data_IF_874360537354
#
_entry.id   IF_874360537354
#
_cell.length_a   1.000
_cell.length_b   1.000
_cell.length_c   1.000
_cell.angle_alpha   90.00
_cell.angle_beta   90.00
_cell.angle_gamma   90.00
#
_symmetry.space_group_name_H-M   'P 1'
#
loop_
_entity.id
_entity.type
_entity.pdbx_description
1 polymer ?
#
# COMPACT_ATOMS: atom_id res chain seq x y z
N UNK A 1 21.04 9.69 10.88
CA UNK A 1 21.45 8.80 10.33
C UNK A 1 22.19 6.97 10.75
N UNK A 2 23.34 8.45 11.38
CA UNK A 2 23.94 6.72 11.93
C UNK A 2 23.48 5.56 12.55
N UNK A 3 22.97 5.95 13.60
CA UNK A 3 21.90 5.22 14.77
C UNK A 3 20.73 4.38 13.73
N UNK A 4 19.93 4.75 12.68
CA UNK A 4 18.72 4.61 11.92
C UNK A 4 20.01 3.58 10.73
N UNK A 5 21.08 3.44 10.22
CA UNK A 5 22.27 2.78 9.71
C UNK A 5 22.21 1.06 10.62
N UNK A 6 22.35 1.81 11.90
CA UNK A 6 22.63 0.57 12.73
C UNK A 6 21.44 -0.38 12.98
N UNK A 7 20.27 0.59 13.42
CA UNK A 7 19.01 -0.73 13.43
C UNK A 7 18.42 -1.14 11.99
N UNK A 8 19.12 -0.82 10.61
CA UNK A 8 18.44 -1.77 10.04
C UNK A 8 19.61 -2.50 9.40
N UNK A 9 21.14 -2.62 9.88
CA UNK A 9 21.65 -3.69 9.96
C UNK A 9 21.43 -4.41 11.15
N UNK A 10 20.89 -4.63 11.98
CA UNK A 10 20.40 -5.48 12.91
C UNK A 10 19.36 -6.09 12.67
N UNK A 11 18.44 -5.16 11.41
CA UNK A 11 16.78 -5.76 10.93
C UNK A 11 16.97 -6.61 9.85
N UNK A 12 18.43 -6.85 9.65
CA UNK A 12 18.68 -7.31 8.26
C UNK A 12 18.62 -7.04 6.94
N UNK A 13 18.26 -5.25 6.69
CA UNK A 13 17.89 -4.77 5.72
C UNK A 13 19.12 -4.03 5.42
N UNK A 14 20.06 -4.63 4.76
CA UNK A 14 21.30 -4.61 4.70
C UNK A 14 21.64 -3.68 3.43
N UNK A 15 20.84 -3.30 2.37
CA UNK A 15 20.33 -2.00 1.53
C UNK A 15 20.43 -0.64 2.21
N UNK A 16 19.16 -0.53 2.57
CA UNK A 16 18.89 0.66 3.74
C UNK A 16 19.99 0.67 4.99
N UNK A 17 20.03 0.02 5.52
CA UNK A 17 21.40 0.10 6.02
C UNK A 17 22.98 0.64 5.47
N UNK A 18 23.16 0.22 3.97
CA UNK A 18 24.36 0.79 3.25
C UNK A 18 23.98 1.87 2.92
N UNK A 19 22.86 2.19 2.13
CA UNK A 19 22.31 3.56 1.45
C UNK A 19 22.22 4.39 2.71
N UNK A 20 22.69 4.42 4.02
CA UNK A 20 22.03 5.29 5.10
C UNK A 20 23.75 5.46 5.39
N UNK A 21 24.29 4.16 6.10
CA UNK A 21 26.04 4.43 5.81
C UNK A 21 26.79 5.40 5.14
N UNK A 22 26.85 5.20 3.98
CA UNK A 22 26.75 6.16 2.20
C UNK A 22 26.74 7.39 2.38
N UNK A 23 24.73 7.72 2.79
CA UNK A 23 24.28 8.97 3.05
C UNK A 23 25.31 9.44 4.19
N UNK A 24 25.80 8.95 5.15
CA UNK A 24 26.57 9.62 6.14
C UNK A 24 28.12 9.82 5.79
N UNK A 25 28.25 8.65 5.04
CA UNK A 25 30.21 9.32 4.82
C UNK A 25 30.37 10.42 3.96
N UNK A 26 29.15 10.46 2.90
CA UNK A 26 29.00 11.51 2.12
C UNK A 26 28.41 12.89 2.61
N UNK A 27 27.91 13.18 3.40
CA UNK A 27 27.31 14.39 4.54
C UNK A 27 28.57 14.70 4.77
N UNK A 28 29.33 13.91 6.06
CA UNK A 28 30.45 14.22 6.21
C UNK A 28 31.39 14.94 6.05
N UNK A 29 31.97 13.65 4.80
CA UNK A 29 33.62 14.28 3.81
C UNK A 29 33.41 15.18 2.94
N UNK A 30 31.90 14.92 2.21
CA UNK A 30 31.83 15.67 0.59
C UNK A 30 31.08 17.34 1.54
N UNK A 31 30.25 17.03 1.60
CA UNK A 31 29.06 18.05 1.75
C UNK A 31 28.96 19.15 2.88
N UNK A 32 29.39 18.62 4.19
CA UNK A 32 29.77 19.01 5.66
C UNK A 32 30.59 20.57 5.44
N UNK A 33 31.82 19.72 4.85
CA UNK A 33 33.27 20.83 4.41
C UNK A 33 33.14 22.08 3.48
N UNK A 34 31.55 22.00 2.83
CA UNK A 34 31.47 23.35 2.19
C UNK A 34 30.56 24.13 2.65
N UNK A 35 30.11 23.63 3.47
CA UNK A 35 29.24 24.34 4.54
C UNK A 35 29.67 25.79 5.29
N UNK A 36 29.01 26.99 4.98
CA UNK A 36 29.53 28.13 5.23
C UNK A 36 30.43 28.41 6.73
N UNK A 37 29.42 28.00 8.14
CA UNK A 37 30.11 27.62 9.17
C UNK A 37 30.28 26.47 9.44
N UNK A 38 30.70 25.96 8.67
CA UNK A 38 31.51 24.07 8.80
C UNK A 38 32.62 24.74 9.83
N UNK A 39 33.32 25.75 9.77
CA UNK A 39 34.55 26.47 10.00
C UNK A 39 34.83 26.78 11.46
N UNK A 40 33.69 27.08 11.59
CA UNK A 40 33.07 27.81 12.84
C UNK A 40 32.73 26.62 13.72
N UNK A 41 32.41 26.22 13.40
CA UNK A 41 31.57 24.63 14.64
C UNK A 41 32.85 24.06 15.42
N UNK A 42 32.65 23.82 16.75
CA UNK A 42 32.55 23.46 17.95
C UNK A 42 33.97 22.05 17.84
N UNK A 43 35.11 22.05 17.88
CA UNK A 43 36.03 21.28 17.53
C UNK A 43 36.39 19.68 18.27
N UNK A 44 35.30 19.41 19.46
CA UNK A 44 35.52 18.29 20.34
C UNK A 44 33.93 17.28 19.52
N UNK A 45 32.74 18.11 19.14
CA UNK A 45 32.02 17.63 18.70
C UNK A 45 32.43 17.14 16.88
N UNK A 46 33.46 17.56 16.25
CA UNK A 46 34.13 17.21 14.93
C UNK A 46 35.19 16.18 15.00
N UNK A 47 35.71 16.04 16.61
CA UNK A 47 36.68 14.76 16.74
C UNK A 47 35.76 13.32 16.87
N UNK A 48 34.51 13.73 18.01
CA UNK A 48 33.95 12.29 17.65
C UNK A 48 33.36 12.24 16.96
N UNK A 49 32.80 12.51 15.70
CA UNK A 49 32.11 12.57 14.82
C UNK A 49 33.15 11.63 13.70
N UNK A 50 34.28 12.08 13.33
CA UNK A 50 35.91 11.62 12.46
C UNK A 50 35.62 10.54 13.02
N UNK A 51 35.52 10.04 14.14
CA UNK A 51 35.70 9.08 14.77
C UNK A 51 35.05 7.86 14.65
N UNK A 52 33.85 7.66 14.73
CA UNK A 52 32.56 7.05 14.36
C UNK A 52 32.88 7.52 12.87
N UNK A 53 32.82 8.09 12.29
CA UNK A 53 32.82 7.97 10.81
C UNK A 53 33.75 6.75 10.19
N UNK A 54 35.12 6.55 10.72
CA UNK A 54 36.58 6.19 10.50
C UNK A 54 36.14 4.89 11.50
N UNK A 55 35.76 4.72 12.91
CA UNK A 55 35.65 3.73 13.10
C UNK A 55 34.89 2.65 13.35
N UNK A 56 33.41 3.22 12.38
CA UNK A 56 31.91 2.28 12.47
C UNK A 56 31.61 2.48 11.40
N UNK A 57 31.51 4.02 10.30
CA UNK A 57 30.76 3.99 9.01
C UNK A 57 31.42 3.39 8.14
N UNK A 58 32.52 3.97 7.75
CA UNK A 58 33.65 3.34 6.74
C UNK A 58 33.50 1.45 6.98
N UNK A 59 34.43 1.30 7.68
CA UNK A 59 34.07 -0.48 7.98
C UNK A 59 32.77 -1.11 7.56
N UNK A 60 31.59 -0.69 8.78
CA UNK A 60 30.23 -0.91 8.24
C UNK A 60 30.04 -0.97 6.84
N UNK A 61 30.10 -0.05 6.10
CA UNK A 61 29.33 0.02 4.73
C UNK A 61 30.50 -0.76 3.36
N UNK A 62 31.61 -0.92 4.17
CA UNK A 62 32.58 -1.94 3.50
C UNK A 62 32.16 -3.49 3.47
N UNK A 63 31.93 -3.56 4.52
CA UNK A 63 31.08 -4.65 4.89
C UNK A 63 29.50 -5.40 3.91
N UNK A 64 29.08 -4.24 4.36
CA UNK A 64 27.48 -4.23 3.74
C UNK A 64 27.43 -3.96 2.25
N UNK A 65 28.39 -3.71 1.75
CA UNK A 65 28.87 -3.83 0.23
C UNK A 65 29.13 -5.01 0.10
N UNK A 66 30.07 -5.52 0.32
CA UNK A 66 30.67 -7.24 0.39
C UNK A 66 29.55 -7.71 -0.05
N UNK A 67 28.73 -8.05 0.98
CA UNK A 67 28.11 -8.81 1.61
C UNK A 67 26.67 -9.07 0.44
N UNK A 68 25.66 -7.46 0.22
CA UNK A 68 24.95 -7.64 -1.26
C UNK A 68 25.40 -7.91 -1.87
N UNK A 69 26.77 -7.69 -2.58
CA UNK A 69 27.21 -7.99 -4.04
C UNK A 69 27.20 -9.38 -4.13
N UNK A 70 27.53 -10.13 -3.17
CA UNK A 70 27.42 -11.59 -3.04
C UNK A 70 25.88 -12.02 -2.63
N UNK A 71 25.40 -11.55 -2.56
CA UNK A 71 23.69 -11.19 -2.46
C UNK A 71 23.39 -11.80 -3.73
N UNK A 72 23.53 -10.22 -4.41
CA UNK A 72 23.14 -10.04 -5.97
C UNK A 72 23.50 -10.83 -6.74
N UNK A 73 25.02 -11.48 -6.77
CA UNK A 73 25.43 -12.50 -7.34
C UNK A 73 24.87 -13.73 -7.31
N UNK A 74 24.64 -13.73 -6.50
CA UNK A 74 24.00 -15.47 -6.54
C UNK A 74 22.47 -15.15 -6.80
N UNK A 75 21.77 -14.12 -6.68
CA UNK A 75 20.35 -14.30 -6.54
C UNK A 75 20.43 -13.97 -8.80
N UNK A 76 21.09 -13.26 -9.20
CA UNK A 76 21.81 -13.47 -10.54
C UNK A 76 22.18 -14.31 -11.42
N UNK A 77 22.59 -15.54 -10.44
CA UNK A 77 23.02 -17.02 -11.24
C UNK A 77 22.05 -17.48 -11.08
N UNK A 78 20.89 -17.73 -10.37
CA UNK A 78 19.99 -18.17 -10.34
C UNK A 78 19.05 -17.83 -11.12
N UNK A 79 18.48 -16.44 -11.36
CA UNK A 79 18.01 -15.73 -12.81
C UNK A 79 18.26 -16.50 -13.63
N UNK A 80 19.54 -16.06 -14.09
CA UNK A 80 20.23 -17.10 -15.74
C UNK A 80 19.86 -18.31 -15.12
N UNK A 81 20.24 -19.53 -14.50
CA UNK A 81 19.66 -20.89 -14.72
C UNK A 81 18.50 -21.33 -14.52
N UNK A 82 17.70 -20.34 -14.36
CA UNK A 82 16.24 -20.32 -14.45
C UNK A 82 15.67 -20.01 -15.87
N UNK A 83 15.82 -19.05 -16.52
CA UNK A 83 16.07 -18.13 -17.77
C UNK A 83 16.50 -19.22 -18.77
N UNK A 84 17.43 -20.28 -18.40
CA UNK A 84 17.79 -21.09 -19.73
C UNK A 84 17.58 -22.46 -19.69
N UNK A 85 16.85 -22.90 -17.99
CA UNK A 85 15.80 -23.95 -18.59
C UNK A 85 14.69 -23.90 -18.99
N UNK A 86 14.13 -22.52 -18.99
CA UNK A 86 12.56 -21.90 -19.53
C UNK A 86 12.81 -21.81 -21.36
N UNK A 87 14.18 -21.62 -21.19
CA UNK A 87 14.47 -21.14 -22.74
C UNK A 87 14.54 -22.60 -23.99
N UNK A 88 15.39 -23.88 -23.03
CA UNK A 88 15.79 -25.13 -23.07
C UNK A 88 14.54 -26.02 -23.24
N UNK A 89 13.35 -25.83 -22.44
CA UNK A 89 11.52 -26.34 -22.55
C UNK A 89 11.13 -25.82 -23.14
N UNK A 90 10.93 -24.49 -23.61
CA UNK A 90 10.42 -24.14 -25.01
C UNK A 90 11.02 -24.59 -26.12
N UNK A 91 12.24 -24.38 -26.66
CA UNK A 91 13.10 -25.36 -27.66
C UNK A 91 12.68 -26.73 -27.32
N UNK A 92 12.35 -27.30 -26.64
CA UNK A 92 12.10 -28.63 -26.66
C UNK A 92 10.14 -28.70 -26.87
N UNK A 93 9.15 -28.04 -26.21
CA UNK A 93 8.04 -28.20 -26.91
C UNK A 93 8.11 -28.05 -28.29
N UNK A 94 8.38 -26.67 -28.73
CA UNK A 94 8.41 -26.27 -29.94
C UNK A 94 9.14 -27.35 -30.83
N UNK A 95 9.99 -28.15 -30.89
CA UNK A 95 10.09 -29.15 -31.86
C UNK A 95 9.33 -30.37 -31.51
N UNK A 96 9.08 -30.72 -30.59
CA UNK A 96 7.92 -31.66 -30.15
C UNK A 96 6.29 -31.05 -30.67
N UNK A 97 6.00 -30.39 -30.89
CA UNK A 97 5.03 -29.69 -31.23
C UNK A 97 5.24 -29.55 -32.95
N UNK A 98 5.93 -29.30 -33.41
CA UNK A 98 6.30 -29.43 -35.13
C UNK A 98 6.46 -30.81 -35.28
N UNK A 99 7.35 -31.46 -34.57
CA UNK A 99 7.12 -33.26 -34.93
C UNK A 99 5.50 -33.80 -35.21
N UNK A 100 5.11 -33.40 -33.99
CA UNK A 100 3.12 -33.50 -33.92
C UNK A 100 2.51 -33.20 -35.21
N UNK A 101 2.52 -32.07 -35.44
CA UNK A 101 1.80 -31.32 -36.88
C UNK A 101 2.33 -31.92 -37.98
N UNK A 102 3.68 -32.24 -37.91
CA UNK A 102 4.17 -33.01 -39.13
C UNK A 102 3.74 -34.59 -39.40
N UNK A 103 3.56 -34.94 -38.15
CA UNK A 103 3.04 -36.57 -38.03
C UNK A 103 1.44 -36.37 -38.83
N UNK A 104 0.60 -35.27 -38.33
CA UNK A 104 -0.61 -35.12 -38.20
C UNK A 104 -0.93 -34.59 -39.59
N UNK A 105 -0.45 -33.74 -40.32
CA UNK A 105 0.18 -33.74 -41.76
C UNK A 105 0.05 -34.67 -42.62
N UNK A 106 1.07 -35.55 -42.49
CA UNK A 106 1.18 -37.12 -42.69
C UNK A 106 0.00 -37.91 -42.66
N UNK A 107 -0.92 -37.79 -41.61
CA UNK A 107 -1.66 -39.04 -41.58
C UNK A 107 -2.98 -38.39 -42.42
N UNK A 108 -3.47 -37.25 -41.68
CA UNK A 108 -4.55 -36.18 -43.12
C UNK A 108 -4.42 -36.55 -44.64
N UNK A 109 -3.07 -36.39 -44.40
CA UNK A 109 -2.59 -36.83 -46.13
C UNK A 109 -3.17 -38.31 -46.80
N UNK A 110 -2.49 -39.38 -45.64
CA UNK A 110 -2.72 -40.80 -46.04
C UNK A 110 -4.18 -40.85 -46.19
N UNK A 111 -5.19 -40.37 -45.18
CA UNK A 111 -6.54 -40.52 -45.23
C UNK A 111 -7.37 -39.64 -46.50
N UNK A 112 -6.99 -38.75 -46.82
CA UNK A 112 -7.39 -37.74 -48.16
C UNK A 112 -7.05 -39.05 -49.37
N UNK A 113 -5.96 -39.75 -49.74
CA UNK A 113 -5.73 -40.80 -50.59
C UNK A 113 -7.15 -42.08 -50.61
N UNK A 114 -7.43 -42.51 -49.31
CA UNK A 114 -8.25 -43.53 -49.19
C UNK A 114 -9.20 -42.84 -49.22
N UNK A 115 -9.64 -42.08 -48.76
CA UNK A 115 -10.87 -40.70 -48.65
C UNK A 115 -11.34 -41.29 -50.40
N UNK A 116 -10.75 -40.61 -51.50
CA UNK A 116 -10.39 -40.62 -52.81
C UNK A 116 -10.44 -41.73 -53.40
N UNK A 117 -9.65 -42.85 -52.87
CA UNK A 117 -9.91 -44.29 -53.54
C UNK A 117 -11.17 -45.13 -53.34
N UNK A 118 -12.11 -44.50 -52.14
CA UNK A 118 -13.09 -45.09 -51.86
C UNK A 118 -14.13 -44.40 -52.54
N UNK A 119 -14.47 -42.65 -52.46
CA UNK A 119 -15.19 -42.39 -53.54
C UNK A 119 -15.23 -42.86 -55.02
N UNK A 120 -14.14 -42.70 -55.44
CA UNK A 120 -13.93 -43.16 -56.85
C UNK A 120 -14.18 -44.81 -57.26
N UNK A 121 -14.02 -45.93 -56.11
CA UNK A 121 -15.00 -46.62 -56.23
C UNK A 121 -16.16 -47.02 -56.03
N UNK A 122 -17.24 -45.99 -55.29
CA UNK A 122 -18.18 -46.04 -54.90
C UNK A 122 -19.15 -45.53 -56.48
N UNK A 123 -18.28 -44.10 -56.91
CA UNK A 123 -18.61 -43.65 -58.29
C UNK A 123 -18.18 -44.81 -59.56
N UNK A 124 -17.72 -45.99 -59.57
CA UNK A 124 -17.69 -47.23 -60.38
C UNK A 124 -18.84 -47.87 -60.32
N UNK A 125 -19.24 -48.42 -58.67
CA UNK A 125 -20.28 -49.06 -58.35
C UNK A 125 -21.79 -48.62 -58.94
N UNK A 126 -21.98 -47.04 -59.31
CA UNK A 126 -22.69 -46.68 -59.54
C UNK A 126 -22.79 -46.46 -60.56
N UNK A 127 -21.84 -46.46 -61.44
CA UNK A 127 -21.66 -46.29 -63.10
C UNK A 127 -21.81 -47.65 -63.89
N UNK A 128 -21.54 -49.12 -63.01
CA UNK A 128 -21.86 -50.19 -63.09
C UNK A 128 -23.30 -50.86 -63.12
N UNK A 129 -23.67 -50.28 -61.91
CA UNK A 129 -25.23 -50.81 -61.04
C UNK A 129 -26.37 -49.66 -61.72
N UNK A 130 -25.73 -48.27 -62.27
CA UNK A 130 -27.34 -47.78 -63.00
C UNK A 130 -27.67 -47.58 -64.27
N UNK A 131 -28.80 -48.66 -63.62
CA UNK A 131 -29.74 -49.04 -65.05
C UNK A 131 -31.01 -47.58 -65.64
N UNK A 132 -31.38 -46.81 -66.68
CA UNK A 132 -32.31 -46.22 -66.33
C UNK A 132 -33.69 -47.07 -66.65
N UNK A 133 -34.65 -46.38 -66.23
CA UNK A 133 -36.04 -47.03 -65.67
C UNK A 133 -36.78 -46.01 -66.80
N UNK A 134 -37.60 -46.80 -67.89
CA UNK A 134 -38.61 -45.77 -68.69
C UNK A 134 -40.07 -45.55 -68.00
N UNK A 135 -40.40 -44.50 -68.02
CA UNK A 135 -42.02 -43.94 -68.31
C UNK A 135 -42.97 -44.60 -67.71
N UNK A 136 -43.99 -44.15 -66.81
CA UNK A 136 -45.34 -44.82 -66.67
C UNK A 136 -46.56 -43.99 -67.50
N UNK A 137 -47.11 -44.97 -68.10
CA UNK A 137 -48.49 -44.42 -68.61
C UNK A 137 -49.75 -44.49 -67.53
N UNK A 138 -50.24 -43.04 -68.09
CA UNK A 138 -51.93 -43.13 -67.67
C UNK A 138 -53.06 -44.22 -66.97
N UNK A 139 -54.01 -43.44 -65.80
CA UNK A 139 -54.72 -44.43 -64.98
C UNK A 139 -56.16 -44.77 -65.76
N UNK A 140 -56.85 -44.75 -65.11
CA UNK A 140 -57.61 -44.15 -63.57
C UNK A 140 -58.91 -44.79 -62.80
N UNK A 141 -58.91 -43.83 -61.67
CA UNK A 141 -59.77 -44.20 -60.56
C UNK A 141 -60.16 -44.68 -59.85
N UNK A 142 -59.61 -44.36 -58.55
CA UNK A 142 -61.01 -44.31 -57.20
C UNK A 142 -60.82 -42.84 -56.50
N UNK A 143 -61.16 -41.90 -56.44
CA UNK A 143 -61.09 -40.87 -55.72
C UNK A 143 -60.70 -40.50 -54.26
N UNK A 144 -59.66 -39.80 -53.82
CA UNK A 144 -59.36 -39.20 -52.13
C UNK A 144 -58.33 -38.41 -52.26
N UNK A 145 -58.85 -37.27 -52.67
CA UNK A 145 -57.24 -36.18 -52.04
C UNK A 145 -57.01 -36.07 -51.08
N UNK A 146 -56.11 -35.57 -50.12
CA UNK A 146 -55.17 -34.31 -50.46
C UNK A 146 -54.11 -34.75 -50.60
N UNK A 147 -53.24 -33.58 -51.46
CA UNK A 147 -51.63 -34.14 -51.52
C UNK A 147 -50.79 -33.32 -50.63
N UNK A 148 -49.64 -33.25 -50.23
CA UNK A 148 -48.83 -32.35 -49.83
C UNK A 148 -48.05 -31.78 -51.11
N UNK A 149 -47.01 -30.59 -50.58
CA UNK A 149 -45.93 -30.67 -51.11
C UNK A 149 -44.92 -29.07 -50.11
N UNK A 150 -43.83 -30.51 -49.76
CA UNK A 150 -42.62 -29.98 -49.67
C UNK A 150 -41.53 -28.22 -50.00
N UNK A 151 -41.26 -27.92 -49.52
CA UNK A 151 -39.32 -27.71 -49.53
C UNK A 151 -39.41 -25.93 -50.32
N UNK A 152 -38.67 -25.00 -49.55
CA UNK A 152 -37.72 -24.24 -50.02
C UNK A 152 -36.73 -23.09 -49.44
N UNK A 153 -35.70 -23.60 -49.11
CA UNK A 153 -34.32 -22.69 -49.16
C UNK A 153 -34.49 -20.97 -48.50
N UNK A 154 -33.57 -21.00 -47.88
CA UNK A 154 -32.97 -19.10 -47.73
C UNK A 154 -31.90 -19.25 -47.88
N UNK A 155 -31.87 -18.23 -49.06
CA UNK A 155 -30.12 -17.91 -49.40
C UNK A 155 -30.22 -16.07 -49.41
N UNK A 156 -29.04 -15.79 -48.29
CA UNK A 156 -28.50 -15.04 -47.93
C UNK A 156 -28.78 -13.88 -49.42
N UNK A 157 -28.81 -12.00 -49.55
CA UNK A 157 -28.28 -11.68 -48.60
C UNK A 157 -28.89 -9.88 -48.98
N UNK A 158 -28.11 -9.06 -48.26
CA UNK A 158 -28.24 -7.72 -47.94
C UNK A 158 -29.15 -6.96 -47.40
N UNK A 159 -29.03 -5.56 -45.71
CA UNK A 159 -29.31 -4.67 -45.61
C UNK A 159 -29.92 -3.52 -46.22
N UNK A 160 -30.96 -2.33 -45.69
CA UNK A 160 -29.84 -1.09 -45.25
C UNK A 160 -31.25 -0.14 -44.36
N UNK A 161 -30.55 0.58 -43.97
CA UNK A 161 -30.65 1.75 -43.17
C UNK A 161 -32.51 2.10 -42.78
N UNK A 162 -32.44 2.24 -41.15
CA UNK A 162 -32.75 3.83 -40.80
C UNK A 162 -33.98 4.77 -41.51
N UNK A 163 -35.53 5.85 -40.40
CA UNK A 163 -34.91 6.16 -39.37
C UNK A 163 -35.97 6.45 -38.24
N UNK A 164 -35.51 7.21 -37.19
CA UNK A 164 -36.33 7.58 -36.10
C UNK A 164 -37.09 7.65 -35.24
N UNK A 165 -36.18 7.91 -33.90
CA UNK A 165 -37.10 8.25 -32.23
C UNK A 165 -37.59 9.30 -32.40
N UNK A 166 -38.09 10.03 -31.29
CA UNK A 166 -37.87 9.87 -29.89
C UNK A 166 -38.99 10.22 -28.98
N UNK A 167 -39.17 9.54 -27.50
CA UNK A 167 -39.68 9.55 -26.65
C UNK A 167 -39.61 9.54 -25.25
N UNK A 168 -39.37 10.33 -24.01
CA UNK A 168 -38.68 10.43 -22.98
C UNK A 168 -39.71 9.30 -21.84
N UNK A 169 -38.65 8.64 -20.87
CA UNK A 169 -39.34 7.79 -19.88
C UNK A 169 -38.05 7.63 -18.39
N UNK A 170 -38.12 8.59 -17.59
CA UNK A 170 -37.55 8.44 -16.39
C UNK A 170 -36.97 6.94 -15.60
N UNK A 171 -35.51 7.18 -15.17
CA UNK A 171 -35.23 5.54 -14.05
C UNK A 171 -34.58 6.42 -13.11
N UNK A 172 -34.44 6.50 -11.97
CA UNK A 172 -33.81 6.86 -10.65
C UNK A 172 -32.83 6.04 -10.43
N UNK A 173 -31.83 7.43 -10.35
CA UNK A 173 -30.20 6.81 -10.19
C UNK A 173 -29.92 5.79 -8.88
N UNK A 174 -29.54 4.91 -9.36
CA UNK A 174 -28.66 4.22 -7.73
C UNK A 174 -27.24 4.73 -7.84
N UNK A 175 -26.14 4.64 -7.11
CA UNK A 175 -24.87 4.95 -7.55
C UNK A 175 -24.13 3.42 -7.98
N UNK A 176 -23.29 4.19 -9.11
CA UNK A 176 -22.77 3.35 -9.81
C UNK A 176 -21.96 2.45 -8.50
N UNK A 177 -22.40 0.98 -8.83
CA UNK A 177 -21.66 -0.25 -7.85
C UNK A 177 -19.78 0.12 -8.57
N UNK A 178 -19.17 0.50 -8.04
CA UNK A 178 -18.24 0.71 -7.61
C UNK A 178 -17.53 -1.59 -8.13
N UNK A 179 -17.14 -1.75 -8.91
CA UNK A 179 -16.31 -3.25 -8.80
C UNK A 179 -15.05 -2.79 -7.91
N UNK A 180 -14.57 -3.10 -7.02
CA UNK A 180 -13.45 -3.38 -5.91
C UNK A 180 -12.50 -4.73 -6.43
N UNK A 181 -12.69 -4.90 -7.40
CA UNK A 181 -12.01 -6.59 -7.77
C UNK A 181 -10.36 -5.79 -7.64
N UNK A 182 -10.45 -4.74 -8.44
CA UNK A 182 -8.86 -4.35 -8.74
C UNK A 182 -8.63 -3.46 -8.11
N UNK A 183 -9.40 -3.31 -6.31
CA UNK A 183 -8.43 -2.97 -5.56
C UNK A 183 -8.00 -3.40 -4.54
N UNK A 184 -6.22 -3.20 -4.19
CA UNK A 184 -5.58 -4.01 -3.21
C UNK A 184 -6.32 -4.31 -2.28
N UNK A 185 -6.36 -4.93 -1.57
CA UNK A 185 -7.05 -4.94 -0.36
C UNK A 185 -5.83 -5.50 0.63
N UNK A 186 -5.49 -4.68 1.60
CA UNK A 186 -4.54 -4.63 2.47
C UNK A 186 -5.05 -5.40 3.31
N UNK A 187 -5.01 -7.50 3.35
CA UNK A 187 -4.63 -8.18 3.65
C UNK A 187 -3.17 -8.52 3.97
N UNK A 188 -3.19 -8.60 5.52
CA UNK A 188 -1.80 -8.78 6.10
C UNK A 188 -1.18 -10.44 6.08
N UNK A 189 -0.04 -11.04 4.95
CA UNK A 189 0.74 -11.81 5.42
C UNK A 189 1.72 -11.51 5.11
N UNK A 190 3.23 -11.44 6.16
CA UNK A 190 4.25 -12.14 6.17
C UNK A 190 4.55 -12.98 5.00
N UNK A 191 5.34 -12.44 4.32
CA UNK A 191 6.27 -12.50 3.88
C UNK A 191 7.16 -11.95 2.99
N UNK A 192 8.54 -11.40 3.19
CA UNK A 192 9.37 -10.44 1.73
C UNK A 192 8.68 -10.31 0.67
N UNK A 193 8.18 -9.11 0.57
CA UNK A 193 8.16 -8.53 -0.64
C UNK A 193 8.90 -7.40 -0.60
N UNK A 194 10.32 -7.42 -1.45
CA UNK A 194 11.18 -6.21 -1.70
C UNK A 194 10.19 -5.45 -2.87
N UNK A 195 10.19 -4.37 -2.55
CA UNK A 195 9.82 -3.39 -4.09
C UNK A 195 8.13 -2.86 -3.96
N UNK A 196 7.52 -2.49 -3.23
CA UNK A 196 6.46 -1.70 -3.05
C UNK A 196 6.53 -0.85 -2.03
N UNK A 197 6.68 0.05 -1.89
CA UNK A 197 6.53 1.48 -0.93
C UNK A 197 5.99 1.85 0.38
N UNK A 198 5.40 0.08 0.94
CA UNK A 198 4.76 0.09 2.34
C UNK A 198 5.46 1.14 3.00
N UNK A 199 4.62 2.10 3.51
CA UNK A 199 4.99 2.72 4.83
C UNK A 199 4.95 1.99 6.24
N UNK A 200 6.06 1.69 6.55
CA UNK A 200 6.24 1.28 7.92
C UNK A 200 4.88 1.86 9.39
N UNK A 201 4.58 0.77 9.57
CA UNK A 201 3.71 1.35 10.87
C UNK A 201 3.95 2.14 11.82
N UNK A 202 3.29 2.71 12.45
CA UNK A 202 3.67 3.72 13.63
C UNK A 202 2.72 3.64 14.47
N UNK A 203 2.55 2.93 15.74
CA UNK A 203 2.43 3.01 17.02
C UNK A 203 2.56 4.42 17.75
N UNK A 204 0.94 4.94 17.90
CA UNK A 204 0.43 6.13 18.15
C UNK A 204 0.01 6.09 20.01
N UNK A 205 0.36 6.18 20.92
CA UNK A 205 -0.16 6.01 22.69
C UNK A 205 -1.64 7.03 22.47
N UNK A 206 -2.62 5.78 22.98
CA UNK A 206 -3.62 6.92 22.91
C UNK A 206 -3.86 8.21 23.92
N UNK A 207 -3.20 8.10 24.76
CA UNK A 207 -3.37 8.76 25.73
C UNK A 207 -2.63 10.70 25.27
N UNK A 208 -1.98 10.11 24.14
CA UNK A 208 -0.64 11.21 24.02
C UNK A 208 -1.54 12.62 23.18
N UNK A 209 -2.88 12.46 22.42
CA UNK A 209 -2.99 13.90 22.65
C UNK A 209 -3.51 14.47 23.25
N UNK A 210 -4.27 13.69 24.53
CA UNK A 210 -4.79 13.99 25.56
C UNK A 210 -3.85 14.90 26.56
N UNK A 211 -2.71 14.18 26.73
CA UNK A 211 -1.85 14.61 27.67
C UNK A 211 -1.35 15.93 26.55
N UNK A 212 -1.39 16.05 25.50
CA UNK A 212 -0.75 17.21 24.54
C UNK A 212 -1.25 18.44 25.04
N UNK A 213 -2.60 17.93 24.75
CA UNK A 213 -4.15 19.37 25.29
C UNK A 213 -3.77 19.75 26.48
N UNK A 214 -3.68 18.93 27.49
CA UNK A 214 -3.45 19.40 28.71
C UNK A 214 -2.44 20.31 28.74
N UNK A 215 -1.06 20.12 27.95
CA UNK A 215 0.25 20.88 28.18
C UNK A 215 0.09 21.98 27.53
N UNK A 216 -0.31 22.02 26.79
CA UNK A 216 -1.26 23.16 25.97
C UNK A 216 -2.19 24.30 26.13
N UNK A 217 -2.65 23.79 27.28
CA UNK A 217 -4.05 24.26 27.91
C UNK A 217 -3.89 25.97 28.22
N UNK A 218 -3.17 26.52 28.73
CA UNK A 218 -2.68 27.82 29.08
C UNK A 218 -2.16 28.50 28.15
N UNK A 219 -1.69 27.55 26.92
CA UNK A 219 -1.17 28.17 25.50
C UNK A 219 -2.78 28.73 24.74
N UNK A 220 -3.15 27.50 24.92
CA UNK A 220 -4.50 27.76 24.17
C UNK A 220 -5.76 29.01 24.56
N UNK A 221 -5.80 29.11 25.97
CA UNK A 221 -6.47 29.77 26.34
C UNK A 221 -5.99 31.53 26.36
N UNK A 222 -4.97 31.80 25.99
CA UNK A 222 -4.43 32.75 25.57
C UNK A 222 -4.30 33.28 24.12
N UNK A 223 -4.93 32.44 23.41
CA UNK A 223 -4.75 32.68 21.59
C UNK A 223 -3.59 32.18 21.85
N UNK A 224 -2.69 31.51 21.50
CA UNK A 224 -1.36 31.11 21.37
C UNK A 224 -0.81 29.42 20.92
N UNK A 225 -1.02 29.15 19.58
CA UNK A 225 -0.55 27.94 19.24
C UNK A 225 0.76 27.60 19.81
N UNK A 226 0.63 25.93 20.00
CA UNK A 226 1.76 25.18 20.44
C UNK A 226 2.02 24.09 19.47
N UNK A 227 3.38 23.78 19.75
CA UNK A 227 3.73 22.65 18.77
C UNK A 227 4.80 21.43 19.54
N UNK A 228 4.61 20.07 19.41
CA UNK A 228 5.49 19.21 19.87
C UNK A 228 6.51 18.17 18.67
N UNK A 229 6.62 17.68 19.14
CA UNK A 229 7.94 16.71 18.10
C UNK A 229 7.70 15.64 18.69
N UNK A 230 7.40 14.65 18.12
CA UNK A 230 6.79 13.29 17.97
C UNK A 230 8.28 11.92 18.20
N UNK A 231 8.95 11.99 19.09
CA UNK A 231 9.92 10.94 19.24
C UNK A 231 9.71 9.94 19.49
N UNK A 232 10.28 8.65 18.78
CA UNK A 232 9.78 7.27 19.54
C UNK A 232 11.36 6.27 18.62
N UNK A 233 11.32 5.18 18.99
CA UNK A 233 11.95 4.28 18.59
C UNK A 233 11.55 3.10 17.58
N UNK A 234 12.47 2.34 16.77
CA UNK A 234 12.13 2.15 15.47
C UNK A 234 12.19 0.21 16.16
N UNK A 235 11.53 -0.51 16.16
CA UNK A 235 11.48 -2.30 17.01
C UNK A 235 11.06 -3.27 15.83
N UNK A 236 11.11 -4.39 15.22
CA UNK A 236 10.72 -5.02 14.65
C UNK A 236 9.92 -4.43 13.18
N UNK A 237 10.73 -3.63 12.65
CA UNK A 237 10.29 -2.64 11.76
C UNK A 237 8.98 -1.73 11.80
N UNK A 238 9.05 -1.80 13.25
CA UNK A 238 7.65 -0.30 13.07
C UNK A 238 7.90 0.56 14.07
N UNK A 239 7.48 1.35 14.20
CA UNK A 239 7.55 2.82 14.83
C UNK A 239 6.97 2.92 15.90
N UNK A 240 7.18 3.02 17.15
CA UNK A 240 6.60 3.26 18.73
C UNK A 240 6.94 4.80 19.09
N UNK A 241 5.79 5.50 18.85
CA UNK A 241 6.25 7.02 19.44
C UNK A 241 6.02 6.31 21.11
N UNK A 242 7.15 7.45 21.97
CA UNK A 242 7.59 7.16 22.87
C UNK A 242 7.51 8.58 23.74
N UNK A 243 7.89 9.37 23.25
CA UNK A 243 7.90 10.70 23.63
C UNK A 243 7.30 11.74 22.74
N UNK A 244 7.17 12.85 23.52
CA UNK A 244 6.85 14.46 22.78
C UNK A 244 7.27 15.24 23.29
N UNK A 245 8.08 15.80 22.31
CA UNK A 245 9.05 16.74 23.22
C UNK A 245 8.62 18.40 22.36
N UNK A 246 8.19 19.06 23.65
CA UNK A 246 7.81 20.40 23.65
C UNK A 246 8.95 21.39 23.69
N UNK A 247 9.71 22.03 22.42
CA UNK A 247 10.86 22.20 22.06
C UNK A 247 10.32 23.98 23.11
N UNK A 248 11.44 24.83 22.79
CA UNK A 248 10.88 26.59 23.45
C UNK A 248 10.42 26.95 21.92
N UNK A 249 9.56 27.34 22.08
CA UNK A 249 8.79 28.13 21.18
C UNK A 249 7.96 29.52 21.06
N UNK A 250 8.28 30.20 20.15
CA UNK A 250 6.95 31.45 19.54
C UNK A 250 5.72 31.18 19.20
N UNK A 251 4.56 30.86 19.96
CA UNK A 251 3.15 30.78 19.25
C UNK A 251 2.65 32.26 19.58
N UNK A 252 2.40 32.27 18.21
CA UNK A 252 1.05 33.00 17.46
C UNK A 252 -0.36 32.53 17.33
N UNK A 253 -1.61 33.25 17.14
CA UNK A 253 -2.41 32.75 17.08
C UNK A 253 -2.93 31.95 15.71
N UNK A 254 -2.21 31.83 14.74
CA UNK A 254 -2.14 30.63 13.57
C UNK A 254 -0.51 30.16 13.25
N UNK A 255 0.35 30.48 14.32
CA UNK A 255 1.47 30.21 13.93
C UNK A 255 2.43 29.58 14.97
N UNK A 256 3.12 28.70 14.78
CA UNK A 256 4.20 28.43 15.94
C UNK A 256 5.77 28.00 15.43
N UNK A 257 6.62 28.79 15.93
CA UNK A 257 7.99 28.63 15.47
C UNK A 257 8.67 28.09 16.78
N UNK A 258 9.57 27.01 16.37
CA UNK A 258 10.51 26.42 17.33
C UNK A 258 11.74 26.92 17.31
N UNK A 259 12.24 27.48 18.77
CA UNK A 259 13.88 27.58 18.97
C UNK A 259 14.65 26.53 19.89
N UNK A 260 15.86 27.03 19.73
CA UNK A 260 16.68 25.97 20.06
C UNK A 260 17.02 24.82 19.29
N UNK A 261 16.75 24.23 18.53
CA UNK A 261 16.65 22.94 17.51
C UNK A 261 17.99 22.42 18.28
N UNK A 262 18.51 22.73 18.70
CA UNK A 262 20.30 22.06 18.77
C UNK A 262 20.09 21.16 20.31
N UNK A 263 19.13 21.94 21.32
CA UNK A 263 18.84 21.15 22.66
C UNK A 263 18.29 20.27 22.07
N UNK A 264 17.19 20.07 20.96
CA UNK A 264 16.05 18.71 20.74
C UNK A 264 16.91 18.01 20.30
N UNK A 265 17.85 18.09 19.80
CA UNK A 265 19.12 17.81 19.08
C UNK A 265 19.71 16.35 20.03
N UNK A 266 20.02 17.05 21.11
CA UNK A 266 20.73 16.70 22.13
C UNK A 266 19.66 15.62 23.34
N UNK A 267 18.73 16.29 23.41
CA UNK A 267 17.76 15.23 23.94
C UNK A 267 17.58 13.88 23.17
N UNK A 268 17.15 14.32 21.94
CA UNK A 268 17.54 13.01 20.99
C UNK A 268 18.00 12.04 21.26
N UNK A 269 19.15 12.60 20.98
CA UNK A 269 21.05 11.99 20.78
C UNK A 269 20.74 10.83 22.24
N UNK A 270 20.92 11.15 23.20
CA UNK A 270 21.05 11.19 24.45
C UNK A 270 19.61 9.79 24.97
N UNK A 271 19.20 9.92 24.51
CA UNK A 271 17.85 9.21 24.85
C UNK A 271 17.73 8.19 23.66
N UNK A 272 18.38 8.06 22.76
CA UNK A 272 18.07 7.38 21.24
C UNK A 272 17.30 7.34 20.65
N UNK A 273 16.28 8.62 20.47
CA UNK A 273 14.94 8.48 19.56
C UNK A 273 15.54 9.09 18.65
N UNK A 274 14.37 9.19 17.64
CA UNK A 274 14.18 8.94 16.31
C UNK A 274 12.89 10.01 16.34
N UNK A 275 13.01 10.93 15.30
CA UNK A 275 11.78 12.28 14.83
C UNK A 275 10.79 11.32 14.22
N UNK A 276 9.27 10.76 14.43
CA UNK A 276 8.63 10.41 13.54
C UNK A 276 7.52 11.55 13.45
N UNK A 277 7.70 12.41 13.89
CA UNK A 277 6.61 13.65 13.21
C UNK A 277 6.69 15.05 14.26
N UNK A 278 5.10 15.74 14.28
CA UNK A 278 5.19 16.55 14.89
C UNK A 278 3.40 16.50 14.96
N UNK A 279 3.19 17.09 16.18
CA UNK A 279 2.18 17.81 16.80
C UNK A 279 1.86 19.10 17.36
N UNK A 280 0.38 19.66 16.81
CA UNK A 280 0.03 21.29 17.04
C UNK A 280 -1.40 21.16 17.58
N UNK A 281 -1.60 22.56 18.20
CA UNK A 281 -2.90 22.86 18.44
C UNK A 281 -2.97 23.88 17.82
N UNK A 282 -4.10 24.27 17.36
CA UNK A 282 -4.36 25.27 16.11
C UNK A 282 -5.64 25.62 17.11
N UNK A 283 -6.15 27.22 16.42
CA UNK A 283 -6.80 28.01 17.39
C UNK A 283 -7.64 28.30 15.84
N UNK A 284 -8.78 27.64 15.96
CA UNK A 284 -10.10 28.38 14.87
C UNK A 284 -10.55 29.36 15.70
N UNK A 285 -10.35 30.29 14.54
CA UNK A 285 -11.26 31.55 14.80
C UNK A 285 -12.52 31.33 15.12
N UNK A 286 -13.34 31.01 16.31
CA UNK A 286 -14.63 31.19 16.50
C UNK A 286 -15.44 32.10 16.45
N UNK A 287 -15.71 32.81 15.40
CA UNK A 287 -16.13 34.36 15.06
C UNK A 287 -17.54 33.91 14.23
N UNK A 288 -18.63 33.10 14.69
CA UNK A 288 -20.09 33.32 14.41
C UNK A 288 -20.65 33.44 15.90
N UNK A 289 -21.30 34.56 15.79
CA UNK A 289 -22.16 34.97 16.84
C UNK A 289 -23.49 33.96 16.89
N UNK A 290 -23.41 33.05 17.84
CA UNK A 290 -24.39 32.52 18.13
C UNK A 290 -24.25 30.78 19.59
N UNK A 291 -23.09 30.75 19.03
CA UNK A 291 -23.03 28.64 20.16
C UNK A 291 -21.44 29.09 20.87
N UNK A 292 -22.40 28.61 22.00
CA UNK A 292 -21.21 28.18 23.78
C UNK A 292 -19.93 27.35 22.74
N UNK A 293 -18.87 27.98 23.51
CA UNK A 293 -17.46 27.72 23.66
C UNK A 293 -17.40 26.56 23.94
N UNK A 294 -17.14 25.19 22.81
CA UNK A 294 -16.48 23.62 23.13
C UNK A 294 -16.51 23.13 22.19
N UNK A 295 -15.11 23.39 21.87
CA UNK A 295 -14.20 22.02 20.95
C UNK A 295 -12.64 22.87 20.41
N UNK A 296 -12.19 22.12 21.21
CA UNK A 296 -10.31 22.28 20.95
C UNK A 296 -10.29 20.95 20.32
N UNK A 297 -9.32 21.49 18.90
CA UNK A 297 -9.02 20.04 18.01
C UNK A 297 -8.15 19.90 18.30
N UNK A 298 -6.96 18.82 17.65
CA UNK A 298 -5.65 18.47 17.22
C UNK A 298 -5.21 17.57 16.71
N UNK A 299 -4.43 18.13 14.95
CA UNK A 299 -4.40 17.94 14.23
C UNK A 299 -2.74 16.82 14.25
N UNK A 300 -3.06 15.60 13.59
CA UNK A 300 -1.89 15.08 13.08
C UNK A 300 -1.49 15.12 11.69
N UNK A 301 -0.81 15.42 11.31
CA UNK A 301 -0.35 15.17 9.57
C UNK A 301 0.27 13.93 9.32
N UNK A 302 0.04 13.30 8.76
CA UNK A 302 0.89 12.04 7.89
C UNK A 302 1.30 12.38 6.55
N UNK A 303 2.94 11.99 6.50
CA UNK A 303 3.51 12.03 5.25
C UNK A 303 3.47 10.74 4.20
N UNK A 304 2.52 11.32 3.33
CA UNK A 304 2.29 10.65 2.27
C UNK A 304 2.93 11.40 0.84
N UNK A 305 3.67 10.95 0.46
CA UNK A 305 4.81 11.47 -0.70
C UNK A 305 4.69 12.38 -2.13
N UNK A 306 3.63 12.96 -2.02
CA UNK A 306 2.98 13.63 -3.01
C UNK A 306 1.70 14.28 -2.10
N UNK A 307 1.57 15.28 -2.17
CA UNK A 307 0.25 16.25 -1.43
C UNK A 307 -0.12 15.56 -0.24
N UNK A 308 -1.30 17.13 0.29
CA UNK A 308 -1.50 17.17 1.69
C UNK A 308 -2.86 16.61 2.05
N UNK A 309 -3.08 15.45 3.21
CA UNK A 309 -4.00 14.60 3.57
C UNK A 309 -4.54 14.83 4.96
N UNK A 310 -5.26 15.55 5.10
CA UNK A 310 -5.80 15.45 6.93
C UNK A 310 -6.53 14.56 7.88
N UNK A 311 -6.32 14.04 8.25
CA UNK A 311 -7.33 13.20 9.65
C UNK A 311 -7.26 14.00 10.26
N UNK A 312 -8.80 13.91 10.86
CA UNK A 312 -9.23 14.10 12.16
C UNK A 312 -9.98 13.40 13.01
N UNK A 313 -9.89 13.40 14.55
CA UNK A 313 -9.85 12.77 15.98
C UNK A 313 -11.02 13.49 16.45
N UNK A 314 -12.04 13.53 16.12
CA UNK A 314 -13.24 14.10 17.19
C UNK A 314 -13.30 13.21 18.60
N UNK A 315 -13.00 13.95 19.40
CA UNK A 315 -13.27 13.51 21.08
C UNK A 315 -14.95 14.05 21.13
N UNK A 316 -16.01 13.32 21.45
CA UNK A 316 -17.37 14.11 21.58
C UNK A 316 -17.58 13.93 23.40
N UNK A 317 -18.07 14.67 24.03
CA UNK A 317 -18.32 14.48 25.48
C UNK A 317 -19.20 13.73 25.68
N UNK A 318 -19.53 12.48 26.38
CA UNK A 318 -20.91 12.21 26.72
C UNK A 318 -21.12 12.45 27.88
N UNK A 319 -22.13 13.66 27.87
CA UNK A 319 -22.88 14.57 29.00
C UNK A 319 -23.75 13.55 29.19
N UNK A 320 -23.48 12.64 30.84
CA UNK A 320 -24.16 11.50 31.15
C UNK A 320 -25.11 12.41 32.41
N UNK A 321 -26.21 13.01 32.26
CA UNK A 321 -26.74 13.44 33.53
C UNK A 321 -27.39 12.48 34.43
N UNK A 322 -26.75 12.11 35.80
CA UNK A 322 -27.95 11.84 36.71
C UNK A 322 -28.45 12.45 37.55
N UNK A 323 -30.14 12.04 37.48
CA UNK A 323 -30.73 13.28 38.06
C UNK A 323 -30.75 12.36 39.69
N UNK A 324 -31.54 13.28 40.66
CA UNK A 324 -31.99 13.57 42.06
C UNK A 324 -32.84 12.31 42.99
N UNK A 325 -31.99 12.10 43.67
CA UNK A 325 -32.74 11.33 44.89
C UNK A 325 -33.29 9.80 44.95
N UNK A 326 -32.45 8.67 45.95
CA UNK A 326 -33.34 8.79 47.04
C UNK A 326 -32.50 8.20 48.34
N UNK A 327 -32.83 8.57 49.49
CA UNK A 327 -32.17 7.82 50.76
C UNK A 327 -31.56 6.91 51.28
N UNK A 328 -30.24 6.89 52.18
CA UNK A 328 -30.97 5.74 52.91
C UNK A 328 -29.45 5.21 53.92
N UNK A 329 -29.23 5.58 54.81
CA UNK A 329 -28.33 4.42 55.61
C UNK A 329 -26.76 4.48 55.84
N UNK A 330 -26.27 5.50 56.93
CA UNK A 330 -24.83 4.87 57.37
C UNK A 330 -25.30 3.80 58.62
N UNK A 331 -24.30 3.01 59.39
CA UNK A 331 -23.42 3.96 60.47
C UNK A 331 -22.12 3.61 60.20
N UNK A 332 -21.89 4.79 61.47
CA UNK A 332 -20.39 4.77 61.72
C UNK A 332 -19.20 3.37 62.16
N UNK A 333 -18.23 3.71 62.35
CA UNK A 333 -17.25 3.62 63.32
C UNK A 333 -15.94 3.35 62.96
N UNK A 334 -14.87 3.74 63.12
CA UNK A 334 -13.96 4.22 64.38
C UNK A 334 -12.72 4.29 64.22
N UNK A 335 -11.77 5.64 64.08
CA UNK A 335 -10.28 5.56 64.51
C UNK A 335 -10.08 5.25 65.50
N UNK A 336 -8.71 5.02 66.26
CA UNK A 336 -7.97 6.09 66.41
C UNK A 336 -6.30 5.80 66.40
N UNK A 337 -5.81 6.38 65.87
CA UNK A 337 -4.40 7.16 66.82
C UNK A 337 -2.79 6.63 66.35
N UNK A 338 -1.86 8.00 66.56
CA UNK A 338 -0.65 8.24 66.55
C UNK A 338 0.24 7.75 65.59
N UNK A 339 1.03 8.71 65.02
CA UNK A 339 1.73 10.03 65.78
C UNK A 339 3.27 9.92 65.61
N UNK A 340 3.67 10.49 64.49
CA UNK A 340 5.62 10.88 64.99
C UNK A 340 6.13 11.65 63.98
N UNK A 341 6.03 12.78 64.49
CA UNK A 341 7.35 13.97 63.52
C UNK A 341 8.70 13.45 63.55
N UNK A 342 9.05 13.22 62.58
CA UNK A 342 10.81 13.84 63.42
C UNK A 342 11.71 14.42 61.38
N UNK A 343 12.07 15.39 62.10
CA UNK A 343 12.84 16.08 61.09
C UNK A 343 14.56 15.99 61.45
N UNK A 344 15.13 16.22 59.70
CA UNK A 344 16.41 16.39 59.99
C UNK A 344 17.57 15.37 59.98
N UNK A 345 18.81 15.59 58.87
CA UNK A 345 19.41 14.82 58.41
C UNK A 345 19.70 15.31 56.97
#
# INVERSE_FOLDING_TARGET
MLRMATVYCQEGNLEHAFILYHKYITLFIEKLPQHRDYKTAVIPEKRETVKQLKEVAFPKAEELKEELLKRYAQDYAKYKEQEQQLEEEKTRVALMKQQQAEQEQFQAFEEMIRQQELEKERLRIVQEFGKPEPEAVDGPLIPGVEKPPTDLIPKVPVSPVHPASPAAGTVPSKPPAVDRSLKPSALGSTENSAGVDVLRQVIVPRELCHKFLQLADANTVRGVETCGILCGKLMRNEFTITHVIVPKQLGGPDSCTTESEEELFVIQDQQGLVTLGWIHVSLLPLALPGLHPQGKGCWSRRWQGEGWAAASAWVSPLVGNPGLGNSGFLPKASSPLKGKEERFG
#
